data_IF_324279166463
#
_entry.id   IF_324279166463
#
_cell.length_a   1.000
_cell.length_b   1.000
_cell.length_c   1.000
_cell.angle_alpha   90.00
_cell.angle_beta   90.00
_cell.angle_gamma   90.00
#
_symmetry.space_group_name_H-M   'P 1'
#
loop_
_entity.id
_entity.type
_entity.pdbx_description
1 polymer ?
#
# COMPACT_ATOMS: atom_id res chain seq x y z
N UNK A 1 -5.62 -25.37 10.25
CA UNK A 1 -6.67 -26.21 10.51
C UNK A 1 -7.26 -26.89 9.71
N UNK A 2 -8.34 -27.52 9.92
CA UNK A 2 -9.04 -28.36 8.80
C UNK A 2 -9.79 -27.27 8.03
N UNK A 3 -9.65 -27.59 6.93
CA UNK A 3 -10.11 -26.34 6.19
C UNK A 3 -11.76 -26.71 5.78
N UNK A 4 -12.31 -27.74 6.31
CA UNK A 4 -13.73 -27.93 6.22
C UNK A 4 -14.18 -27.10 7.58
N UNK A 5 -13.50 -27.23 8.71
CA UNK A 5 -13.80 -26.73 9.77
C UNK A 5 -14.08 -25.06 9.55
N UNK A 6 -12.84 -24.76 8.98
CA UNK A 6 -13.38 -23.06 8.91
C UNK A 6 -13.99 -22.97 7.96
N UNK A 7 -13.88 -23.31 6.72
CA UNK A 7 -15.50 -23.33 5.86
C UNK A 7 -16.69 -23.41 6.58
N UNK A 8 -16.93 -24.03 7.59
CA UNK A 8 -17.83 -24.24 8.34
C UNK A 8 -18.20 -23.08 9.52
N UNK A 9 -17.13 -22.68 9.63
CA UNK A 9 -17.10 -21.73 10.81
C UNK A 9 -17.28 -20.49 10.27
N UNK A 10 -17.05 -20.37 9.18
CA UNK A 10 -17.10 -18.86 8.06
C UNK A 10 -18.77 -18.83 7.67
N UNK A 11 -19.35 -20.08 7.30
CA UNK A 11 -20.73 -19.95 6.72
C UNK A 11 -21.65 -20.55 7.88
N UNK A 12 -21.77 -20.82 9.54
CA UNK A 12 -22.13 -20.30 10.58
C UNK A 12 -22.34 -18.28 10.36
N UNK A 13 -20.79 -18.01 11.19
CA UNK A 13 -21.32 -16.87 11.06
C UNK A 13 -21.82 -15.94 10.34
N UNK A 14 -21.56 -16.31 8.52
CA UNK A 14 -22.53 -15.73 7.52
C UNK A 14 -23.78 -16.00 7.64
N UNK A 15 -24.32 -17.14 7.92
CA UNK A 15 -25.64 -17.11 8.27
C UNK A 15 -26.24 -16.88 9.46
N UNK A 16 -25.53 -16.91 10.62
CA UNK A 16 -26.30 -15.94 11.98
C UNK A 16 -26.60 -14.43 12.06
N UNK A 17 -25.81 -13.78 10.53
CA UNK A 17 -25.91 -12.45 10.16
C UNK A 17 -26.58 -11.64 9.15
N UNK A 18 -27.23 -12.99 8.36
CA UNK A 18 -28.10 -12.64 7.22
C UNK A 18 -29.59 -12.92 7.46
N UNK A 19 -30.39 -12.31 6.96
CA UNK A 19 -31.81 -13.03 6.85
C UNK A 19 -31.60 -13.28 5.12
N UNK A 20 -32.18 -14.46 5.31
CA UNK A 20 -32.78 -14.89 3.90
C UNK A 20 -33.84 -15.00 3.71
N UNK A 21 -34.48 -14.15 2.63
CA UNK A 21 -35.67 -13.66 2.07
C UNK A 21 -35.99 -14.88 1.35
N UNK A 22 -37.69 -15.15 2.13
CA UNK A 22 -38.61 -17.03 2.06
C UNK A 22 -38.93 -17.06 0.51
N UNK A 23 -38.34 -15.80 -0.25
CA UNK A 23 -38.45 -16.05 -2.02
C UNK A 23 -37.46 -15.30 -2.74
N UNK A 24 -36.92 -16.03 -3.74
CA UNK A 24 -36.06 -16.00 -4.66
C UNK A 24 -35.23 -15.14 -5.61
N UNK A 25 -35.72 -13.85 -4.84
CA UNK A 25 -35.82 -12.45 -5.44
C UNK A 25 -35.66 -11.33 -4.78
N UNK A 26 -35.11 -11.58 -3.42
CA UNK A 26 -35.13 -10.43 -2.73
C UNK A 26 -33.43 -10.65 -2.21
N UNK A 27 -32.85 -9.72 -2.22
CA UNK A 27 -30.92 -9.42 -2.21
C UNK A 27 -30.96 -9.83 -0.70
N UNK A 28 -30.01 -10.62 -0.34
CA UNK A 28 -29.73 -11.11 1.57
C UNK A 28 -29.43 -9.41 1.96
N UNK A 29 -30.21 -9.52 2.92
CA UNK A 29 -29.80 -8.53 3.76
C UNK A 29 -29.23 -8.87 5.51
N UNK A 30 -28.88 -7.60 6.34
CA UNK A 30 -28.17 -8.03 7.46
C UNK A 30 -29.07 -7.93 8.46
N UNK A 31 -29.23 -9.00 9.40
CA UNK A 31 -30.38 -9.36 10.24
C UNK A 31 -29.78 -8.40 11.41
N UNK A 32 -30.96 -7.56 12.43
CA UNK A 32 -30.82 -6.87 13.23
C UNK A 32 -30.46 -6.87 14.12
N UNK A 33 -30.13 -8.17 14.48
CA UNK A 33 -28.58 -8.46 15.40
C UNK A 33 -27.27 -8.57 14.85
N UNK A 34 -27.05 -8.57 13.08
CA UNK A 34 -25.58 -8.22 12.68
C UNK A 34 -24.79 -7.66 13.46
N UNK A 35 -25.03 -6.49 13.97
CA UNK A 35 -24.41 -5.05 14.81
C UNK A 35 -24.05 -6.07 15.87
N UNK A 36 -24.62 -6.39 16.80
CA UNK A 36 -24.54 -7.26 18.14
C UNK A 36 -23.42 -8.11 17.96
N UNK A 37 -23.36 -9.11 16.87
CA UNK A 37 -22.42 -10.17 16.62
C UNK A 37 -21.02 -9.63 16.12
N UNK A 38 -21.02 -8.77 15.16
CA UNK A 38 -20.19 -8.10 14.60
C UNK A 38 -19.29 -7.29 16.15
N UNK A 39 -19.88 -6.68 16.78
CA UNK A 39 -19.38 -5.80 17.73
C UNK A 39 -18.52 -7.54 18.85
N UNK A 40 -19.19 -8.30 18.79
CA UNK A 40 -18.67 -9.42 19.49
C UNK A 40 -17.11 -9.95 18.84
N UNK A 41 -17.24 -10.58 17.33
CA UNK A 41 -16.36 -10.43 16.94
C UNK A 41 -15.32 -9.64 16.46
N UNK A 42 -15.35 -8.37 16.59
CA UNK A 42 -14.50 -7.56 16.52
C UNK A 42 -13.71 -7.32 17.55
N UNK A 43 -14.05 -7.40 19.10
CA UNK A 43 -12.97 -7.21 20.36
C UNK A 43 -11.97 -8.04 20.15
N UNK A 44 -11.19 -7.16 21.39
CA UNK A 44 -9.20 -7.88 21.33
C UNK A 44 -9.56 -9.02 21.55
N UNK A 45 -10.45 -9.32 22.89
CA UNK A 45 -10.63 -11.41 23.45
C UNK A 45 -10.72 -11.75 22.39
N UNK A 46 -11.59 -11.67 21.28
CA UNK A 46 -12.45 -12.29 20.32
C UNK A 46 -11.14 -12.91 19.19
N UNK A 47 -10.49 -11.60 19.12
CA UNK A 47 -9.40 -12.13 17.99
C UNK A 47 -8.02 -12.50 18.10
N UNK A 48 -8.09 -12.38 19.50
CA UNK A 48 -6.55 -12.83 20.47
C UNK A 48 -6.81 -14.10 20.16
N UNK A 49 -8.01 -14.72 20.86
CA UNK A 49 -8.59 -16.05 21.43
C UNK A 49 -7.88 -17.36 20.93
N UNK A 50 -7.02 -17.03 19.60
CA UNK A 50 -6.22 -18.24 18.86
C UNK A 50 -4.81 -18.45 19.17
N UNK A 51 -4.43 -16.86 19.68
CA UNK A 51 -2.95 -16.47 19.71
C UNK A 51 -2.29 -17.84 20.29
N UNK A 52 -2.31 -18.13 21.29
CA UNK A 52 -1.64 -19.25 22.18
C UNK A 52 -1.55 -20.44 21.68
N UNK A 53 -2.43 -20.70 20.37
CA UNK A 53 -2.54 -22.41 20.07
C UNK A 53 -1.20 -22.43 18.84
N UNK A 54 -0.23 -23.09 19.37
CA UNK A 54 0.59 -23.63 18.90
C UNK A 54 0.77 -24.33 17.29
N UNK A 55 -0.92 -24.53 16.89
CA UNK A 55 -1.08 -24.67 15.18
C UNK A 55 -1.24 -23.99 14.73
N UNK A 56 -0.80 -23.39 13.93
CA UNK A 56 -0.95 -22.83 12.08
C UNK A 56 -2.37 -22.88 11.86
N UNK A 57 -3.53 -22.59 12.50
CA UNK A 57 -4.70 -23.01 12.32
C UNK A 57 -6.03 -22.39 11.98
N UNK A 58 -6.16 -21.61 10.62
CA UNK A 58 -7.12 -20.60 10.75
C UNK A 58 -7.59 -19.88 11.97
N UNK A 59 -6.76 -18.84 12.24
CA UNK A 59 -6.95 -17.41 13.33
C UNK A 59 -8.12 -17.29 13.19
N UNK A 60 -8.82 -17.01 13.99
CA UNK A 60 -9.91 -15.96 14.03
C UNK A 60 -10.05 -14.71 13.62
N UNK A 61 -9.18 -14.12 13.31
CA UNK A 61 -8.90 -13.13 12.44
C UNK A 61 -9.22 -13.97 10.87
N UNK A 62 -8.55 -14.81 10.49
CA UNK A 62 -9.16 -15.23 9.14
C UNK A 62 -10.25 -15.35 9.00
N UNK A 63 -10.97 -16.51 9.89
CA UNK A 63 -12.56 -16.50 10.10
C UNK A 63 -13.45 -15.42 9.77
N UNK A 64 -12.83 -14.43 10.85
CA UNK A 64 -14.17 -13.30 10.57
C UNK A 64 -13.60 -12.46 9.40
N UNK A 65 -12.33 -12.78 8.74
CA UNK A 65 -12.12 -11.51 7.48
C UNK A 65 -13.08 -11.81 6.24
N UNK A 66 -12.62 -14.01 6.12
CA UNK A 66 -13.77 -14.60 5.28
C UNK A 66 -14.89 -14.31 5.19
N UNK A 67 -15.82 -14.32 6.60
CA UNK A 67 -17.11 -13.86 6.56
C UNK A 67 -17.15 -12.53 5.98
N UNK A 68 -16.75 -11.50 6.61
CA UNK A 68 -16.77 -9.97 6.32
C UNK A 68 -16.42 -10.14 4.73
N UNK A 69 -15.88 -10.67 3.65
CA UNK A 69 -15.66 -10.61 2.50
C UNK A 69 -16.86 -11.45 1.95
N UNK A 70 -17.22 -12.65 2.44
CA UNK A 70 -18.25 -12.99 1.78
C UNK A 70 -19.70 -12.01 2.29
N UNK A 71 -19.81 -11.50 3.49
CA UNK A 71 -20.84 -10.31 3.20
C UNK A 71 -20.64 -9.30 2.32
N UNK A 72 -19.42 -8.59 2.13
CA UNK A 72 -19.45 -7.91 1.04
C UNK A 72 -19.79 -8.21 -0.34
N UNK A 73 -19.37 -9.47 -0.57
CA UNK A 73 -19.68 -10.24 -2.17
C UNK A 73 -21.49 -10.49 -2.14
N UNK A 74 -22.10 -10.85 -1.01
CA UNK A 74 -23.63 -11.27 -1.16
C UNK A 74 -24.86 -10.25 -0.68
N UNK A 75 -24.16 -8.99 -0.12
CA UNK A 75 -25.02 -8.18 0.77
C UNK A 75 -24.68 -6.74 -0.63
N UNK A 76 -26.09 -5.86 -0.41
CA UNK A 76 -25.97 -4.45 -1.21
C UNK A 76 -24.68 -3.95 -0.15
N UNK A 77 -23.95 -2.91 -0.69
CA UNK A 77 -23.50 -2.12 -0.58
C UNK A 77 -24.35 -0.87 0.78
N UNK A 78 -25.20 -0.42 0.27
CA UNK A 78 -25.98 0.19 1.16
C UNK A 78 -26.45 -0.34 2.55
N UNK A 79 -26.60 -1.92 2.43
CA UNK A 79 -27.48 -2.08 3.84
C UNK A 79 -25.60 -2.85 4.66
N UNK A 80 -24.29 -2.71 3.97
CA UNK A 80 -23.43 -2.89 4.96
C UNK A 80 -22.85 -1.55 5.66
N UNK A 81 -23.27 -1.11 6.21
CA UNK A 81 -23.33 0.61 6.92
C UNK A 81 -23.60 0.19 8.21
N UNK A 82 -23.82 -1.11 8.94
CA UNK A 82 -23.76 -1.67 9.99
C UNK A 82 -23.11 -1.90 10.16
N UNK A 83 -21.75 -3.00 8.97
CA UNK A 83 -20.51 -3.48 9.41
C UNK A 83 -19.39 -2.43 9.26
N UNK A 84 -19.41 -1.47 8.30
CA UNK A 84 -18.78 -0.45 8.51
C UNK A 84 -18.57 0.30 9.76
N UNK A 85 -19.75 0.54 10.20
CA UNK A 85 -19.76 1.44 11.33
C UNK A 85 -19.26 0.52 12.82
N UNK A 86 -19.05 -0.69 12.50
CA UNK A 86 -18.65 -1.50 14.10
C UNK A 86 -17.19 -1.85 13.70
N UNK A 87 -17.14 -1.40 12.44
CA UNK A 87 -14.95 -1.72 11.89
C UNK A 87 -14.81 -0.14 12.82
N UNK A 88 -14.88 0.70 11.62
CA UNK A 88 -14.99 2.39 12.29
C UNK A 88 -14.85 2.77 13.62
N UNK A 89 -15.81 1.94 14.79
CA UNK A 89 -15.62 2.18 15.74
C UNK A 89 -14.68 1.44 16.98
N UNK A 90 -14.40 0.47 16.34
CA UNK A 90 -13.57 -0.50 17.11
C UNK A 90 -12.41 -0.19 16.48
N UNK A 91 -11.96 0.21 15.16
CA UNK A 91 -10.71 0.81 15.19
C UNK A 91 -10.48 1.76 15.28
N UNK A 92 -10.97 2.70 15.46
CA UNK A 92 -10.90 3.96 16.28
C UNK A 92 -10.48 3.90 17.69
N UNK A 93 -11.03 3.03 18.62
CA UNK A 93 -10.67 2.39 19.87
C UNK A 93 -9.66 1.95 20.34
N UNK A 94 -9.25 0.87 19.05
CA UNK A 94 -8.08 0.71 19.41
C UNK A 94 -6.87 1.67 19.33
N UNK A 95 -7.21 2.24 17.91
CA UNK A 95 -5.70 3.33 17.75
C UNK A 95 -5.69 4.46 19.29
N UNK A 96 -7.34 4.92 19.74
CA UNK A 96 -7.40 5.70 21.09
C UNK A 96 -6.52 5.07 22.19
N UNK A 97 -6.86 4.15 22.38
CA UNK A 97 -5.82 3.18 23.41
C UNK A 97 -5.28 2.45 23.41
N UNK A 98 -4.37 2.87 21.79
CA UNK A 98 -2.59 2.54 21.26
C UNK A 98 -2.35 1.11 21.50
N UNK A 99 -3.81 0.25 21.17
CA UNK A 99 -3.68 -1.12 21.33
C UNK A 99 -3.06 -1.61 19.83
N UNK A 100 -1.80 -1.66 19.72
CA UNK A 100 -1.19 -2.30 18.27
C UNK A 100 -1.48 -3.90 18.17
N UNK A 101 -1.32 -4.64 18.74
CA UNK A 101 -1.45 -5.83 18.15
C UNK A 101 -3.15 -5.93 18.06
N UNK A 102 -4.12 -5.27 18.72
CA UNK A 102 -5.57 -5.34 18.53
C UNK A 102 -5.26 -4.95 17.11
N UNK A 103 -5.22 -3.40 17.01
CA UNK A 103 -4.80 -2.64 15.58
C UNK A 103 -4.81 -3.59 14.19
N UNK A 104 -3.60 -4.35 14.64
CA UNK A 104 -3.23 -5.21 13.77
C UNK A 104 -4.23 -6.17 12.98
N UNK A 105 -4.62 -6.55 13.71
CA UNK A 105 -5.58 -7.93 13.92
C UNK A 105 -6.98 -7.02 12.75
N UNK A 106 -7.36 -5.93 13.79
CA UNK A 106 -8.45 -4.91 12.87
C UNK A 106 -8.07 -4.82 11.23
N UNK A 107 -6.98 -3.96 11.14
CA UNK A 107 -6.41 -4.03 10.10
C UNK A 107 -6.36 -4.68 9.26
N UNK A 108 -5.92 -5.94 9.20
CA UNK A 108 -5.75 -7.35 8.38
C UNK A 108 -7.62 -7.99 8.53
N UNK A 109 -8.59 -7.66 8.89
CA UNK A 109 -9.87 -7.92 8.67
C UNK A 109 -10.33 -6.67 7.48
N UNK A 110 -10.31 -5.17 8.35
CA UNK A 110 -10.45 -4.25 7.01
C UNK A 110 -10.07 -4.37 5.83
N UNK A 111 -8.62 -5.04 6.01
CA UNK A 111 -8.35 -4.79 4.50
C UNK A 111 -9.10 -6.27 3.68
N UNK A 112 -9.41 -7.30 4.44
CA UNK A 112 -10.21 -8.06 3.65
C UNK A 112 -11.41 -7.84 3.50
N UNK A 113 -12.21 -6.70 4.23
CA UNK A 113 -13.33 -6.53 3.46
C UNK A 113 -13.20 -5.14 2.20
N UNK A 114 -12.30 -4.35 2.69
CA UNK A 114 -12.04 -3.76 1.41
C UNK A 114 -11.73 -4.50 -0.11
N UNK A 115 -11.11 -5.24 -0.36
CA UNK A 115 -10.84 -5.65 -1.39
C UNK A 115 -11.89 -6.19 -2.02
N UNK A 116 -12.98 -6.30 -1.45
CA UNK A 116 -13.98 -6.78 -2.06
C UNK A 116 -14.78 -5.39 -2.72
N UNK A 117 -14.88 -5.22 -4.45
CA UNK A 117 -14.93 -3.88 -4.87
C UNK A 117 -16.54 -3.97 -4.67
N UNK A 118 -17.34 -4.82 -4.51
CA UNK A 118 -18.95 -4.72 -4.31
C UNK A 118 -19.37 -4.14 -3.00
N UNK A 119 -18.35 -4.47 -1.90
CA UNK A 119 -18.46 -4.60 -0.65
C UNK A 119 -18.60 -2.77 -0.17
N UNK A 120 -17.69 -2.05 -0.75
CA UNK A 120 -17.41 -0.45 -0.22
C UNK A 120 -18.72 0.28 -0.75
N UNK A 121 -19.09 1.27 0.04
CA UNK A 121 -19.54 2.80 -0.62
C UNK A 121 -18.86 4.00 -0.78
N UNK A 122 -19.02 4.79 -1.76
CA UNK A 122 -18.24 6.29 -1.97
C UNK A 122 -18.65 6.97 -0.67
N UNK A 123 -18.86 6.41 0.60
CA UNK A 123 -19.14 7.19 1.98
C UNK A 123 -17.72 6.63 2.90
N UNK A 124 -17.21 5.44 2.19
CA UNK A 124 -16.06 4.55 3.06
C UNK A 124 -15.17 4.74 2.84
N UNK A 125 -14.47 5.69 1.64
CA UNK A 125 -13.59 6.05 1.56
C UNK A 125 -12.73 7.16 2.14
N UNK A 126 -13.43 7.77 2.43
CA UNK A 126 -12.88 9.53 3.03
C UNK A 126 -12.33 8.79 4.28
N UNK A 127 -12.78 7.72 5.28
CA UNK A 127 -12.81 7.39 6.42
C UNK A 127 -11.09 6.50 6.33
N UNK A 128 -11.39 5.87 5.29
CA UNK A 128 -10.14 4.64 5.15
C UNK A 128 -9.40 5.80 4.58
N UNK A 129 -9.39 7.03 3.88
CA UNK A 129 -8.02 7.43 3.92
C UNK A 129 -7.26 8.28 4.95
N UNK A 130 -8.80 8.79 5.78
CA UNK A 130 -8.90 9.51 7.39
C UNK A 130 -7.96 8.63 8.06
N UNK A 131 -8.39 7.49 8.47
CA UNK A 131 -7.45 6.19 9.23
C UNK A 131 -5.86 6.18 8.92
N UNK A 132 -5.39 5.98 7.68
CA UNK A 132 -4.16 5.92 7.95
C UNK A 132 -3.31 7.07 8.53
N UNK A 133 -4.00 8.36 7.80
CA UNK A 133 -3.64 9.31 8.41
C UNK A 133 -3.60 9.47 10.22
N UNK A 134 -4.39 8.89 10.73
CA UNK A 134 -4.52 8.97 12.22
C UNK A 134 -3.48 7.87 12.61
N UNK A 135 -3.45 6.58 11.82
CA UNK A 135 -2.76 5.39 12.73
C UNK A 135 -1.25 5.65 12.52
N UNK A 136 -0.76 6.38 11.18
CA UNK A 136 0.87 6.43 10.91
C UNK A 136 1.73 7.49 11.75
N UNK A 137 0.82 8.88 12.63
CA UNK A 137 1.72 9.34 13.76
C UNK A 137 1.78 8.78 15.25
N UNK A 138 0.65 8.13 15.26
CA UNK A 138 0.60 7.58 16.36
C UNK A 138 1.67 5.96 16.39
N UNK A 139 1.48 5.29 15.76
CA UNK A 139 2.53 3.57 15.33
C UNK A 139 3.56 4.13 14.68
N UNK A 140 4.10 5.06 14.35
CA UNK A 140 5.21 4.87 13.56
C UNK A 140 6.29 3.92 13.95
N UNK A 141 6.45 3.28 15.07
CA UNK A 141 7.72 2.39 15.87
C UNK A 141 6.66 1.04 15.84
N UNK A 142 5.73 0.40 15.25
CA UNK A 142 4.71 -0.30 15.37
C UNK A 142 5.34 -1.34 13.94
N UNK A 143 6.00 -1.90 13.73
CA UNK A 143 6.37 -2.85 12.52
C UNK A 143 5.20 -3.36 11.88
N UNK A 144 4.50 -4.22 12.88
CA UNK A 144 3.52 -5.01 12.64
C UNK A 144 1.84 -3.95 11.96
N UNK A 145 1.96 -3.14 12.56
CA UNK A 145 0.54 -1.97 12.20
C UNK A 145 0.99 -1.61 10.84
N UNK A 146 2.35 -1.11 10.81
CA UNK A 146 2.60 -0.26 9.38
C UNK A 146 2.74 -1.20 8.47
N UNK A 147 2.75 -2.40 8.96
CA UNK A 147 2.79 -3.37 7.30
C UNK A 147 1.48 -3.42 7.12
N UNK A 148 0.28 -3.72 8.21
CA UNK A 148 -0.80 -3.79 7.67
C UNK A 148 -1.58 -2.26 7.02
N UNK A 149 -0.98 -1.51 7.24
CA UNK A 149 -1.67 0.11 7.20
C UNK A 149 -1.28 -0.07 5.60
N UNK A 150 0.21 -0.43 5.35
CA UNK A 150 1.17 -0.20 3.84
C UNK A 150 -0.37 -1.14 2.89
N UNK A 151 -0.85 -2.39 2.81
CA UNK A 151 -1.63 -3.31 2.90
C UNK A 151 -2.74 -2.85 2.57
N UNK A 152 -3.91 -1.74 3.72
CA UNK A 152 -4.69 -1.27 3.29
C UNK A 152 -4.90 -0.16 2.63
N UNK A 153 -3.40 0.96 2.12
CA UNK A 153 -3.22 2.26 1.31
C UNK A 153 -3.35 1.21 0.00
N UNK A 154 -2.75 0.35 -0.49
CA UNK A 154 -2.89 -0.37 -1.78
C UNK A 154 -4.23 -0.98 -1.89
N UNK A 155 -5.20 -1.35 -1.31
CA UNK A 155 -6.25 -1.69 -1.67
C UNK A 155 -7.10 -0.91 -1.37
N UNK A 156 -7.08 0.09 -1.11
CA UNK A 156 -8.05 1.80 -1.39
C UNK A 156 -7.45 2.16 -2.15
N UNK A 157 -5.97 2.29 -2.87
CA UNK A 157 -5.88 3.21 -4.35
C UNK A 157 -5.97 2.59 -5.03
N UNK A 158 -6.88 1.42 -5.37
CA UNK A 158 -6.97 0.76 -6.51
C UNK A 158 -8.71 1.28 -7.22
N UNK A 159 -9.20 2.18 -6.29
CA UNK A 159 -10.54 2.25 -7.05
C UNK A 159 -10.80 3.38 -7.23
N UNK A 160 -11.35 3.46 -8.51
CA UNK A 160 -11.37 4.63 -9.50
C UNK A 160 -12.55 5.51 -8.33
N UNK A 161 -12.48 6.66 -8.59
CA UNK A 161 -13.20 7.20 -7.83
C UNK A 161 -13.05 8.94 -8.49
N UNK A 162 -13.55 9.49 -9.50
CA UNK A 162 -13.58 11.03 -10.07
C UNK A 162 -14.11 11.73 -9.21
N UNK A 163 -14.15 11.63 -7.68
CA UNK A 163 -14.63 12.45 -6.71
C UNK A 163 -13.36 12.35 -5.99
N UNK A 164 -12.55 11.56 -5.96
CA UNK A 164 -11.01 11.76 -5.29
C UNK A 164 -9.95 12.52 -5.69
N UNK A 165 -9.80 13.07 -5.39
CA UNK A 165 -8.52 13.94 -5.32
C UNK A 165 -7.22 13.20 -5.08
N UNK A 166 -7.10 12.45 -5.97
CA UNK A 166 -5.46 11.67 -5.11
C UNK A 166 -4.18 12.22 -4.60
N UNK A 167 -3.74 13.32 -5.52
CA UNK A 167 -2.68 14.42 -5.12
C UNK A 167 -3.44 14.64 -3.20
N UNK A 168 -4.90 15.03 -2.83
CA UNK A 168 -4.92 15.04 -1.82
C UNK A 168 -4.56 13.75 -0.71
N UNK A 169 -4.91 12.64 -1.23
CA UNK A 169 -4.40 11.39 -0.20
C UNK A 169 -2.86 11.03 -0.47
N UNK A 170 -2.25 11.71 -1.55
CA UNK A 170 -1.15 11.26 -1.54
C UNK A 170 0.12 12.08 -0.23
N UNK A 171 -0.90 13.66 -0.49
CA UNK A 171 0.05 14.75 0.61
C UNK A 171 -0.49 14.32 1.92
N UNK A 172 -2.05 13.78 2.10
CA UNK A 172 -2.58 13.18 3.85
C UNK A 172 -1.05 12.02 4.03
N UNK A 173 -0.60 11.20 3.02
CA UNK A 173 -0.26 10.13 3.34
C UNK A 173 0.97 10.09 3.57
N UNK A 174 1.73 11.06 2.96
CA UNK A 174 3.14 11.73 2.67
C UNK A 174 4.25 11.25 4.10
N UNK A 175 3.63 11.26 5.43
CA UNK A 175 4.66 10.98 6.70
C UNK A 175 5.22 9.16 6.39
N UNK A 176 4.35 8.33 5.69
CA UNK A 176 4.74 7.11 5.97
C UNK A 176 5.89 6.78 5.02
N UNK A 177 6.13 7.73 3.79
CA UNK A 177 7.69 8.05 2.99
C UNK A 177 8.90 8.52 4.20
N UNK A 178 8.81 8.31 5.28
CA UNK A 178 9.82 8.28 6.50
C UNK A 178 10.28 7.19 6.47
N UNK A 179 9.63 6.20 5.98
CA UNK A 179 9.89 4.67 6.89
C UNK A 179 11.12 4.10 5.82
N UNK A 180 12.55 3.67 6.52
CA UNK A 180 13.43 2.98 5.91
C UNK A 180 13.30 1.51 6.47
N UNK A 181 12.52 0.71 5.90
CA UNK A 181 12.19 -0.73 6.08
C UNK A 181 11.71 -1.72 4.80
N UNK A 182 12.48 -2.84 5.12
CA UNK A 182 12.30 -3.40 3.48
C UNK A 182 10.95 -3.89 3.30
N UNK A 183 9.94 -4.02 4.29
CA UNK A 183 8.38 -3.85 4.45
C UNK A 183 8.19 -2.72 3.42
N UNK A 184 8.63 -1.62 3.44
CA UNK A 184 8.30 -0.47 2.96
C UNK A 184 8.79 -0.62 1.30
N UNK A 185 9.99 -0.72 1.24
CA UNK A 185 10.32 -1.15 -0.16
C UNK A 185 9.63 -1.83 -1.34
N UNK A 186 8.54 -3.28 -0.69
CA UNK A 186 7.92 -3.99 -1.14
C UNK A 186 6.45 -3.31 -1.36
N UNK A 187 6.42 -2.40 -0.61
CA UNK A 187 4.88 -1.79 -0.39
C UNK A 187 5.31 -0.74 -2.09
N UNK A 188 6.61 0.00 -1.90
CA UNK A 188 6.41 0.61 -2.99
C UNK A 188 6.57 0.01 -4.67
N UNK A 189 7.38 -1.01 -4.40
CA UNK A 189 7.28 -2.30 -5.94
C UNK A 189 5.75 -2.35 -5.92
N UNK A 190 4.91 -3.00 -5.32
CA UNK A 190 3.23 -2.59 -5.28
C UNK A 190 2.30 -1.44 -5.77
N UNK A 191 2.90 -0.38 -5.49
CA UNK A 191 2.44 0.60 -5.59
C UNK A 191 2.73 1.13 -6.82
N UNK A 192 4.07 0.85 -7.37
CA UNK A 192 4.29 0.81 -8.96
C UNK A 192 3.63 0.19 -10.00
N UNK A 193 2.81 -0.69 -9.76
CA UNK A 193 2.10 -2.05 -10.34
C UNK A 193 0.89 -0.99 -10.50
N UNK A 194 0.19 0.07 -9.62
CA UNK A 194 -0.86 0.36 -9.65
C UNK A 194 -1.00 1.53 -11.33
N UNK A 195 -2.07 1.99 -11.33
CA UNK A 195 -2.80 2.63 -11.94
C UNK A 195 -1.82 4.15 -12.51
N UNK A 196 -1.52 4.57 -13.67
CA UNK A 196 -0.57 5.78 -13.99
C UNK A 196 -1.32 7.05 -13.29
N UNK A 197 -2.53 6.95 -12.88
CA UNK A 197 -3.00 7.99 -12.55
C UNK A 197 -2.53 8.12 -10.81
N UNK A 198 -2.38 6.77 -9.87
CA UNK A 198 -2.21 6.75 -8.98
C UNK A 198 -0.96 6.72 -8.40
N UNK A 199 0.04 6.53 -9.55
CA UNK A 199 1.40 6.73 -9.35
C UNK A 199 2.24 8.16 -9.75
N UNK A 200 0.97 8.63 -10.08
CA UNK A 200 1.85 10.07 -10.66
C UNK A 200 1.32 10.70 -9.57
N UNK A 201 0.09 10.81 -8.87
CA UNK A 201 -0.10 11.76 -7.37
C UNK A 201 0.75 11.11 -6.36
N UNK A 202 1.29 10.14 -6.00
CA UNK A 202 2.87 9.57 -5.40
C UNK A 202 3.84 9.44 -5.89
N UNK A 203 4.21 10.62 -7.02
CA UNK A 203 5.74 10.58 -7.54
C UNK A 203 6.85 11.52 -6.77
N UNK A 204 6.21 12.77 -6.46
CA UNK A 204 6.88 13.41 -5.18
C UNK A 204 7.51 12.72 -3.86
N UNK A 205 6.26 11.73 -3.60
CA UNK A 205 6.65 11.04 -2.43
C UNK A 205 7.38 10.24 -2.36
N UNK A 206 7.50 9.68 -3.62
CA UNK A 206 8.45 8.01 -3.90
C UNK A 206 9.82 8.56 -4.51
N UNK A 207 10.09 9.76 -5.08
CA UNK A 207 11.35 10.82 -5.33
C UNK A 207 12.09 11.18 -4.17
N UNK A 208 11.16 11.58 -2.80
CA UNK A 208 11.69 12.36 -1.71
C UNK A 208 12.23 11.07 -1.28
N UNK A 209 11.70 9.94 -1.19
CA UNK A 209 12.23 8.66 -0.44
C UNK A 209 13.41 7.87 -1.27
N UNK A 210 13.34 8.24 -2.26
CA UNK A 210 14.61 7.81 -3.23
C UNK A 210 16.21 8.19 -2.97
N UNK A 211 15.19 9.60 -2.53
CA UNK A 211 16.70 11.23 -2.74
C UNK A 211 17.10 10.70 -1.32
N UNK A 212 16.90 10.34 -0.47
CA UNK A 212 16.74 10.30 0.94
C UNK A 212 18.04 9.21 1.40
N UNK A 213 17.61 8.17 0.08
CA UNK A 213 18.29 6.72 0.65
C UNK A 213 18.91 6.17 -0.38
N UNK A 214 19.25 6.76 -1.87
CA UNK A 214 20.10 6.57 -3.13
C UNK A 214 21.42 6.42 -2.93
N UNK A 215 22.20 7.28 -1.57
CA UNK A 215 23.53 6.92 -1.50
C UNK A 215 24.32 6.06 -0.37
N UNK A 216 22.78 5.30 0.29
CA UNK A 216 22.96 4.59 1.28
C UNK A 216 22.63 2.98 0.53
N UNK A 217 21.42 2.97 -0.42
CA UNK A 217 21.06 2.01 -0.41
C UNK A 217 20.69 2.16 -2.08
N UNK A 218 21.98 1.99 -2.64
CA UNK A 218 21.32 2.62 -4.67
C UNK A 218 21.27 1.21 -5.28
N UNK A 219 21.50 -0.38 -5.35
CA UNK A 219 21.28 -1.47 -5.61
C UNK A 219 19.89 -1.66 -5.21
N UNK A 220 19.16 -1.07 -4.21
CA UNK A 220 17.72 -1.35 -4.13
C UNK A 220 16.80 -0.42 -4.58
N UNK A 221 16.82 0.90 -4.60
CA UNK A 221 16.15 2.38 -4.92
C UNK A 221 16.28 2.61 -6.46
N UNK A 222 17.65 2.26 -7.25
CA UNK A 222 17.95 2.33 -8.92
C UNK A 222 16.44 1.75 -9.37
N UNK A 223 16.29 0.71 -9.33
CA UNK A 223 15.56 -0.63 -9.62
C UNK A 223 13.87 0.33 -9.69
N UNK A 224 13.93 0.62 -7.78
CA UNK A 224 12.60 1.49 -7.84
C UNK A 224 12.67 2.93 -9.15
N UNK A 225 13.59 3.45 -8.91
CA UNK A 225 13.70 4.85 -10.00
C UNK A 225 13.57 4.63 -10.95
N UNK A 226 13.89 3.99 -11.65
CA UNK A 226 13.92 3.34 -13.17
C UNK A 226 12.34 2.86 -13.70
N UNK A 227 11.74 1.96 -12.54
CA UNK A 227 10.55 1.28 -12.77
C UNK A 227 9.70 2.48 -12.62
N UNK A 228 9.66 3.43 -11.79
CA UNK A 228 8.81 4.99 -11.73
C UNK A 228 9.01 5.30 -12.76
N UNK A 229 10.31 5.96 -13.15
CA UNK A 229 10.21 6.95 -14.82
C UNK A 229 9.30 6.41 -15.93
N UNK A 230 9.89 4.24 -16.13
CA UNK A 230 9.19 4.12 -17.04
C UNK A 230 7.78 4.06 -17.08
N UNK A 231 6.97 4.16 -16.16
CA UNK A 231 5.32 4.18 -15.85
C UNK A 231 4.61 5.52 -15.99
N UNK A 232 5.72 6.66 -15.75
CA UNK A 232 5.66 7.81 -16.12
C UNK A 232 5.80 8.37 -17.74
N UNK A 233 6.27 7.53 -18.67
CA UNK A 233 6.32 7.76 -19.38
C UNK A 233 5.03 7.74 -20.34
N UNK A 234 5.14 9.23 -20.97
CA UNK A 234 4.06 8.78 -22.70
C UNK A 234 4.43 8.14 -23.74
N UNK A 235 3.80 7.78 -24.42
CA UNK A 235 4.41 7.36 -25.70
C UNK A 235 5.20 7.83 -26.76
N UNK A 236 5.00 9.19 -27.00
CA UNK A 236 5.50 10.40 -27.84
C UNK A 236 6.38 11.82 -27.69
N UNK A 237 6.62 11.89 -26.24
CA UNK A 237 7.37 13.18 -25.59
C UNK A 237 8.14 12.48 -24.77
N UNK A 238 9.49 12.85 -24.79
CA UNK A 238 10.50 12.84 -23.59
C UNK A 238 10.00 14.38 -22.99
N UNK A 239 8.87 14.15 -22.56
CA UNK A 239 8.48 15.55 -21.41
C UNK A 239 9.31 15.16 -20.05
N UNK A 240 9.89 16.15 -20.18
CA UNK A 240 10.85 15.89 -18.40
C UNK A 240 9.72 15.99 -17.25
N UNK A 241 9.72 14.38 -16.94
CA UNK A 241 8.62 14.09 -15.62
C UNK A 241 8.76 15.27 -14.84
N UNK A 242 10.03 16.01 -14.14
CA UNK A 242 10.68 16.80 -13.54
C UNK A 242 11.05 17.97 -13.62
N UNK A 243 9.57 19.09 -13.55
CA UNK A 243 9.61 20.17 -14.38
C UNK A 243 11.10 20.91 -13.52
N UNK A 244 11.39 22.07 -13.82
CA UNK A 244 12.40 22.92 -13.33
C UNK A 244 12.43 23.28 -11.42
N UNK A 245 11.28 23.20 -10.83
CA UNK A 245 11.00 23.48 -9.48
C UNK A 245 10.99 22.13 -8.71
N UNK A 246 11.62 20.79 -9.42
CA UNK A 246 11.90 19.81 -9.05
C UNK A 246 12.91 19.05 -8.99
N UNK A 247 14.49 20.17 -10.05
CA UNK A 247 15.72 19.36 -9.87
C UNK A 247 16.11 19.99 -8.30
N UNK A 248 16.27 21.17 -7.75
CA UNK A 248 16.01 21.68 -6.29
C UNK A 248 15.57 20.55 -5.45
N UNK A 249 14.59 20.40 -5.19
CA UNK A 249 14.25 19.48 -4.53
C UNK A 249 14.68 17.90 -3.96
N UNK A 250 15.36 17.36 -5.58
CA UNK A 250 16.09 15.87 -5.56
C UNK A 250 17.41 15.91 -5.91
N UNK A 251 18.42 16.64 -5.45
CA UNK A 251 19.67 17.21 -6.30
C UNK A 251 20.20 15.76 -5.59
N UNK A 252 20.79 15.34 -4.56
CA UNK A 252 21.28 13.73 -4.52
C UNK A 252 20.79 12.66 -5.57
N UNK A 253 19.65 12.94 -5.71
CA UNK A 253 19.24 11.77 -7.26
C UNK A 253 20.04 12.63 -8.56
N UNK A 254 20.27 13.65 -8.72
CA UNK A 254 20.90 14.34 -9.71
C UNK A 254 22.97 14.02 -9.68
N UNK A 255 23.05 14.28 -8.41
CA UNK A 255 24.32 14.09 -8.08
C UNK A 255 24.88 12.59 -8.30
N UNK A 256 24.22 11.96 -7.93
CA UNK A 256 24.10 10.88 -7.60
C UNK A 256 24.35 9.89 -8.95
N UNK A 257 23.45 10.58 -10.41
CA UNK A 257 23.20 9.82 -11.24
C UNK A 257 24.44 10.83 -12.34
N UNK A 258 24.93 11.96 -12.04
CA UNK A 258 26.00 12.38 -12.83
C UNK A 258 27.43 11.78 -12.12
N UNK A 259 27.41 11.47 -10.97
CA UNK A 259 28.46 11.12 -10.34
C UNK A 259 29.06 9.92 -11.04
N UNK A 260 27.66 8.80 -10.85
CA UNK A 260 28.07 7.48 -11.78
C UNK A 260 28.46 7.87 -12.86
N UNK A 261 27.59 8.39 -13.88
CA UNK A 261 28.19 8.44 -15.40
C UNK A 261 29.63 8.96 -15.44
N UNK A 262 30.06 10.10 -14.97
CA UNK A 262 31.64 10.57 -15.24
C UNK A 262 32.52 9.85 -14.15
N UNK A 263 32.18 8.89 -13.19
CA UNK A 263 32.87 8.01 -12.75
C UNK A 263 33.38 7.21 -14.17
N UNK A 264 31.84 6.25 -14.87
CA UNK A 264 32.31 5.33 -15.62
C UNK A 264 33.31 5.73 -16.83
N UNK A 265 32.61 7.16 -17.21
CA UNK A 265 33.97 7.78 -18.36
C UNK A 265 35.18 8.26 -17.78
N UNK A 266 35.64 8.28 -16.81
CA UNK A 266 37.12 8.08 -16.02
C UNK A 266 37.43 6.72 -16.43
N UNK A 267 36.55 5.66 -16.09
CA UNK A 267 37.30 4.45 -15.71
C UNK A 267 37.52 3.77 -17.27
N UNK A 268 36.25 4.44 -18.30
CA UNK A 268 36.74 3.55 -19.53
C UNK A 268 37.95 4.70 -20.20
N UNK A 269 38.18 5.38 -19.94
CA UNK A 269 39.32 6.48 -20.42
C UNK A 269 40.66 5.67 -20.26
N UNK A 270 40.67 5.46 -18.83
CA UNK A 270 41.98 5.20 -17.64
C UNK A 270 42.38 3.96 -18.00
N UNK A 271 41.45 2.51 -17.51
CA UNK A 271 41.61 1.29 -17.25
C UNK A 271 40.85 0.57 -18.49
N UNK A 272 39.95 0.72 -18.82
CA UNK A 272 38.94 -0.22 -19.66
C UNK A 272 37.81 -0.66 -18.90
N UNK A 273 37.19 -1.35 -19.83
CA UNK A 273 35.68 -1.37 -19.18
C UNK A 273 36.00 -3.04 -18.06
N UNK A 274 36.64 -3.60 -18.48
CA UNK A 274 37.17 -5.32 -17.92
C UNK A 274 37.59 -5.37 -16.09
N UNK A 275 37.85 -3.98 -15.72
CA UNK A 275 38.22 -3.69 -14.08
C UNK A 275 37.02 -3.23 -13.28
N UNK A 276 35.68 -3.02 -13.91
CA UNK A 276 34.81 -2.56 -13.21
C UNK A 276 34.12 -3.68 -12.54
N UNK A 277 33.50 -3.31 -11.44
CA UNK A 277 32.69 -4.79 -10.79
C UNK A 277 30.95 -4.31 -11.10
N UNK A 278 30.58 -5.61 -11.14
CA UNK A 278 29.77 -5.45 -11.94
C UNK A 278 28.05 -4.79 -11.47
N UNK A 279 28.10 -4.54 -9.75
CA UNK A 279 27.19 -3.96 -9.21
C UNK A 279 27.76 -2.76 -9.62
N UNK A 280 28.36 -1.71 -9.16
CA UNK A 280 29.18 -1.14 -10.24
C UNK A 280 28.79 -0.66 -11.59
N UNK A 281 28.40 -1.36 -12.65
CA UNK A 281 27.92 -1.66 -13.71
C UNK A 281 26.38 -1.48 -13.83
N UNK A 282 25.89 -2.40 -12.94
CA UNK A 282 24.67 -2.26 -13.05
C UNK A 282 23.67 -1.16 -12.61
N UNK A 283 24.33 0.14 -11.31
CA UNK A 283 24.10 1.21 -10.76
C UNK A 283 24.45 2.03 -11.96
N UNK A 284 25.33 2.04 -13.07
CA UNK A 284 25.68 2.91 -14.05
C UNK A 284 24.85 2.53 -15.06
N UNK A 285 24.20 1.32 -15.07
CA UNK A 285 23.66 1.30 -16.70
C UNK A 285 21.85 1.74 -15.73
N UNK A 286 21.16 1.63 -15.02
CA UNK A 286 20.73 2.04 -13.79
C UNK A 286 19.99 3.82 -13.89
N UNK A 287 21.47 4.22 -14.14
CA UNK A 287 21.48 5.84 -14.16
C UNK A 287 21.21 6.45 -15.39
N UNK A 288 22.66 5.27 -16.24
CA UNK A 288 22.40 6.22 -17.56
C UNK A 288 20.61 6.08 -18.28
N UNK A 289 19.89 4.92 -17.73
CA UNK A 289 18.30 4.67 -18.34
C UNK A 289 17.48 5.83 -17.21
N UNK A 290 17.79 6.39 -16.36
CA UNK A 290 17.01 7.36 -15.29
C UNK A 290 17.53 8.56 -16.35
N UNK A 291 18.63 8.65 -16.77
CA UNK A 291 18.65 10.08 -17.08
C UNK A 291 17.91 10.86 -18.37
N UNK A 292 17.36 10.39 -18.77
CA UNK A 292 16.67 11.02 -19.77
C UNK A 292 15.54 11.66 -19.21
N UNK A 293 15.06 11.24 -18.39
CA UNK A 293 14.06 11.70 -17.43
C UNK A 293 14.42 12.86 -16.07
N UNK A 294 15.42 13.10 -16.04
CA UNK A 294 15.69 14.65 -15.53
C UNK A 294 16.45 15.34 -16.37
N UNK A 295 16.43 16.80 -16.19
CA UNK A 295 17.60 17.57 -16.99
C UNK A 295 18.73 17.34 -16.41
N UNK A 296 19.53 16.82 -16.76
CA UNK A 296 20.77 16.24 -16.82
C UNK A 296 21.80 17.55 -17.94
N UNK A 297 23.33 17.49 -17.88
CA UNK A 297 23.60 17.77 -18.93
C UNK A 297 24.05 16.91 -20.30
N UNK A 298 23.62 16.72 -21.15
CA UNK A 298 22.92 16.22 -21.85
C UNK A 298 24.73 15.94 -22.66
N UNK A 299 25.58 16.45 -22.54
CA UNK A 299 26.58 16.26 -22.50
C UNK A 299 27.78 15.19 -22.09
N UNK A 300 27.40 14.72 -21.22
CA UNK A 300 27.56 13.38 -20.28
C UNK A 300 27.34 12.01 -21.00
N UNK A 301 25.85 11.95 -21.65
CA UNK A 301 25.86 10.95 -22.36
C UNK A 301 26.48 11.03 -24.01
N UNK A 302 27.28 12.16 -24.92
CA UNK A 302 27.53 11.62 -25.15
C UNK A 302 28.69 10.59 -25.94
N UNK A 303 29.18 10.11 -24.31
CA UNK A 303 30.62 9.00 -24.51
C UNK A 303 29.82 7.78 -25.02
N UNK A 304 28.10 7.53 -24.57
CA UNK A 304 28.22 6.36 -24.59
C UNK A 304 27.42 5.87 -26.07
#
# INVERSE_FOLDING_TARGET
ADPLKQCGGVSLLYHVMIVKAKQCRTPVSLHSKAGQVLRFLLKESTLSSCDNFPQGSGSTVEAVSSTLQRLCENVKAEELSVMWNCLYKETKEAIKNKKSAHLARLLTVLTSAVRVKKGLTVYDYPYLVGLVSQIVPTFIHSSDVLEKVMELMLCTVDRPSDVIDMESIALQWAPIFSLKSSSFLIFLRELLEKDKLVVKAFTSNILSWINNLITESSEEVIPLLLSLCEKQQTSHERVNIINESFESKFERIHEFLEDKIKKVQTSVESTGLAQIDEAEIAAVWGAVNCFPYFKVDSSLLICF
#
